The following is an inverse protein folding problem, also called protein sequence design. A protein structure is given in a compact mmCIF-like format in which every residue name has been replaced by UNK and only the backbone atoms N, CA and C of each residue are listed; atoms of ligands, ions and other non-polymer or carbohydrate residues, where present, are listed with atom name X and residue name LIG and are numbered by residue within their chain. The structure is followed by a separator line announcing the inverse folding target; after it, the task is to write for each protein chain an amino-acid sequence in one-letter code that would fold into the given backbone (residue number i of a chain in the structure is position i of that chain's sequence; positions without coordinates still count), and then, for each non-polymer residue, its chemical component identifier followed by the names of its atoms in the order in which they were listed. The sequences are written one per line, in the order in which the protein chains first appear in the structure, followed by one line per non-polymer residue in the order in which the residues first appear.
data_IF_327842518457
#
_entry.id   IF_327842518457
#
_cell.length_a   1.000
_cell.length_b   1.000
_cell.length_c   1.000
_cell.angle_alpha   90.00
_cell.angle_beta   90.00
_cell.angle_gamma   90.00
#
_symmetry.space_group_name_H-M   'P 1'
#
loop_
_entity.id
_entity.type
_entity.pdbx_description
1 polymer ?
#
# COMPACT_ATOMS: atom_id res chain seq x y z
N UNK A 1 -5.80 -10.57 12.91
CA UNK A 1 -5.61 -9.32 12.19
C UNK A 1 -4.63 -9.05 11.57
N UNK A 2 -4.61 -8.86 10.48
CA UNK A 2 -3.19 -8.51 9.97
C UNK A 2 -2.86 -6.74 9.50
N UNK A 3 -1.62 -6.34 9.57
CA UNK A 3 -1.31 -5.59 9.50
C UNK A 3 -0.23 -5.26 7.93
N UNK A 4 -0.53 -4.18 7.58
CA UNK A 4 0.84 -3.59 6.47
C UNK A 4 0.67 -2.50 6.54
N UNK A 5 2.13 -2.09 5.54
CA UNK A 5 1.91 -0.27 5.17
C UNK A 5 2.20 -0.17 3.91
N UNK A 6 2.17 0.65 3.06
CA UNK A 6 2.45 0.54 1.70
C UNK A 6 3.15 2.09 1.29
N UNK A 7 4.67 1.16 0.62
CA UNK A 7 5.78 1.88 0.67
C UNK A 7 6.17 2.53 -0.69
N UNK A 8 5.68 3.84 -1.17
CA UNK A 8 6.00 4.62 -2.42
C UNK A 8 6.26 5.83 -2.36
N UNK A 9 7.39 5.91 -2.98
CA UNK A 9 8.08 7.47 -2.99
C UNK A 9 7.16 8.66 -2.61
N UNK A 10 6.31 8.67 -3.45
CA UNK A 10 4.53 9.70 -3.91
C UNK A 10 3.19 9.24 -2.50
N UNK A 11 2.64 10.28 -2.26
CA UNK A 11 1.04 10.25 -1.84
C UNK A 11 0.43 9.71 -2.92
N UNK A 12 -0.75 8.11 -2.12
CA UNK A 12 -1.64 7.44 -3.09
C UNK A 12 -2.50 7.68 -2.33
N UNK A 13 -3.32 6.88 -2.95
CA UNK A 13 -4.58 5.90 -2.33
C UNK A 13 -4.50 4.66 -2.44
N UNK A 14 -4.76 4.05 -0.98
CA UNK A 14 -4.22 2.50 -0.80
C UNK A 14 -6.22 1.86 -0.93
N UNK A 15 -6.16 1.16 -1.98
CA UNK A 15 -7.07 0.11 -1.92
C UNK A 15 -6.64 -1.21 -1.41
N UNK A 16 -8.13 -2.49 -0.80
CA UNK A 16 -7.57 -3.55 -0.31
C UNK A 16 -9.05 -4.12 -0.95
N UNK A 17 -8.98 -5.14 -1.86
CA UNK A 17 -9.63 -5.94 -2.41
C UNK A 17 -10.79 -5.00 -3.35
N UNK A 18 -10.25 -4.08 -3.92
CA UNK A 18 -10.91 -2.93 -4.37
C UNK A 18 -11.76 -1.87 -3.55
N UNK A 19 -11.36 -2.05 -2.10
CA UNK A 19 -11.83 -1.08 -1.11
C UNK A 19 -11.03 -0.02 -0.50
N UNK A 20 -11.43 0.98 -0.53
CA UNK A 20 -10.47 2.48 -0.32
C UNK A 20 -10.17 2.10 1.06
N UNK A 21 -9.13 2.27 1.32
CA UNK A 21 -8.40 2.58 2.73
C UNK A 21 -8.11 3.45 3.63
N UNK A 22 -7.39 4.37 2.91
CA UNK A 22 -6.99 5.58 2.84
C UNK A 22 -5.99 5.84 2.40
N UNK A 23 -5.02 6.73 2.76
CA UNK A 23 -3.61 7.32 1.67
C UNK A 23 -2.68 6.57 2.24
N UNK A 24 -1.79 6.04 1.33
CA UNK A 24 -0.33 5.36 2.35
C UNK A 24 0.53 5.96 2.84
N UNK A 25 0.46 7.91 2.74
CA UNK A 25 1.45 8.71 3.49
C UNK A 25 0.79 9.51 4.63
N UNK A 26 0.87 10.16 5.53
CA UNK A 26 0.45 11.32 5.92
C UNK A 26 1.80 12.22 5.98
N UNK A 27 1.97 13.16 5.27
CA UNK A 27 3.08 13.54 5.05
C UNK A 27 4.19 12.90 4.59
N UNK A 28 5.47 12.48 5.21
CA UNK A 28 6.44 11.36 5.18
C UNK A 28 6.16 10.27 5.99
N UNK A 29 5.43 10.09 6.30
CA UNK A 29 5.42 8.76 7.62
C UNK A 29 4.21 8.34 6.97
N UNK A 30 4.57 6.80 6.57
CA UNK A 30 3.86 5.62 6.44
C UNK A 30 2.74 5.25 7.05
N UNK A 31 1.59 5.14 6.47
CA UNK A 31 0.13 4.46 7.30
C UNK A 31 0.28 3.19 7.26
N UNK A 32 -0.24 2.65 8.82
CA UNK A 32 -0.55 1.23 8.69
C UNK A 32 -1.69 0.72 8.74
N UNK A 33 -2.26 0.10 7.49
CA UNK A 33 -3.66 -0.66 7.63
C UNK A 33 -3.52 -1.75 8.14
N UNK A 34 -5.09 -2.23 8.55
CA UNK A 34 -5.37 -3.82 8.65
C UNK A 34 -6.35 -4.22 7.76
N UNK A 35 -6.13 -5.60 7.82
CA UNK A 35 -6.93 -6.49 7.31
C UNK A 35 -6.97 -7.89 7.75
N UNK A 36 -7.53 -8.69 7.08
CA UNK A 36 -7.58 -10.07 7.13
C UNK A 36 -6.67 -10.84 7.34
N UNK A 37 -6.47 -12.03 7.69
CA UNK A 37 -5.36 -13.16 7.59
C UNK A 37 -5.54 -13.39 6.02
N UNK A 38 -5.19 -13.87 4.88
CA UNK A 38 -5.05 -14.25 3.61
C UNK A 38 -4.38 -13.61 2.45
N UNK A 39 -4.80 -13.45 0.97
CA UNK A 39 -4.47 -13.31 0.00
C UNK A 39 -5.06 -12.05 -0.28
N UNK A 40 -4.74 -10.55 -0.92
CA UNK A 40 -5.51 -9.48 -1.09
C UNK A 40 -4.58 -9.13 -1.82
N UNK A 41 -5.43 -8.44 -2.91
CA UNK A 41 -4.99 -7.58 -4.24
C UNK A 41 -4.84 -5.95 -3.27
N UNK A 42 -3.78 -5.63 -3.14
CA UNK A 42 -3.03 -4.49 -2.62
C UNK A 42 -3.16 -3.20 -3.50
N UNK A 43 -3.75 -2.52 -3.89
CA UNK A 43 -3.62 -1.58 -4.78
C UNK A 43 -3.36 0.03 -4.71
N UNK A 44 -2.43 0.67 -5.25
CA UNK A 44 -1.68 1.91 -4.74
C UNK A 44 -1.98 2.74 -6.01
N UNK A 45 -3.05 3.53 -5.98
CA UNK A 45 -3.44 5.30 -6.87
C UNK A 45 -2.45 6.31 -6.31
N UNK A 46 -1.44 6.58 -7.23
CA UNK A 46 -0.95 7.59 -6.99
C UNK A 46 -1.78 9.20 -7.66
N UNK A 47 -1.87 10.52 -7.01
CA UNK A 47 -2.40 11.53 -7.47
C UNK A 47 -1.38 12.20 -8.02
N UNK A 48 -2.00 12.69 -9.17
CA UNK A 48 -1.56 13.45 -10.39
C UNK A 48 -0.77 12.88 -11.39
N UNK A 49 -0.91 12.52 -12.43
CA UNK A 49 0.06 12.49 -13.41
C UNK A 49 1.25 11.42 -13.35
N UNK A 50 0.94 10.64 -12.17
CA UNK A 50 2.56 9.54 -12.00
C UNK A 50 1.90 8.27 -11.70
N UNK A 51 2.43 7.27 -12.48
CA UNK A 51 1.82 5.49 -11.96
C UNK A 51 3.20 5.04 -11.17
N UNK A 52 2.31 4.58 -10.44
CA UNK A 52 3.70 2.86 -10.09
C UNK A 52 3.01 2.26 -11.79
N UNK A 53 4.60 1.51 -11.37
CA UNK A 53 4.49 0.58 -12.94
C UNK A 53 3.86 -0.52 -12.49
N UNK A 54 3.41 -1.09 -10.92
CA UNK A 54 2.84 -1.77 -11.10
C UNK A 54 1.55 -0.86 -10.03
N UNK A 55 0.32 -1.01 -10.08
CA UNK A 55 -0.63 -0.13 -9.52
C UNK A 55 -1.35 -1.43 -8.48
N UNK A 56 -1.11 -2.97 -8.56
CA UNK A 56 -2.06 -3.29 -7.88
C UNK A 56 -1.14 -4.65 -7.97
N UNK A 57 -0.59 -5.50 -6.76
CA UNK A 57 0.06 -6.08 -6.40
C UNK A 57 -0.56 -7.12 -5.51
N UNK A 58 -0.85 -8.80 -5.55
CA UNK A 58 -0.98 -9.97 -5.38
C UNK A 58 -0.57 -10.28 -4.14
N UNK A 59 -0.67 -9.84 -2.70
CA UNK A 59 0.54 -10.35 -1.45
C UNK A 59 -0.58 -11.32 -0.74
N UNK A 60 -0.14 -11.80 0.11
CA UNK A 60 -0.42 -12.54 1.15
C UNK A 60 0.47 -11.94 2.42
N UNK A 61 -0.82 -11.67 3.02
CA UNK A 61 -0.51 -10.95 4.49
C UNK A 61 -1.32 -12.16 5.69
N UNK A 62 0.14 -12.46 6.83
CA UNK A 62 -0.61 -13.13 7.17
C UNK A 62 0.90 -13.43 8.58
N UNK A 63 1.23 -13.45 9.80
CA UNK A 63 2.31 -13.42 10.69
C UNK A 63 1.98 -12.65 10.99
N UNK A 64 1.80 -11.05 11.15
CA UNK A 64 2.03 -9.53 11.14
C UNK A 64 1.35 -9.09 12.00
N UNK A 65 1.96 -7.63 13.17
CA UNK A 65 1.32 -7.29 13.96
C UNK A 65 1.36 -5.89 13.85
N UNK A 66 1.12 -4.83 14.44
CA UNK A 66 1.21 -3.28 14.80
C UNK A 66 2.75 -2.70 15.02
N UNK A 67 3.48 -3.70 15.71
CA UNK A 67 5.01 -2.96 15.80
C UNK A 67 5.70 -3.63 14.89
N UNK A 68 5.27 -4.75 13.86
CA UNK A 68 6.22 -5.17 12.83
C UNK A 68 5.06 -5.47 11.79
N UNK A 69 4.74 -4.34 11.02
CA UNK A 69 3.65 -4.41 10.06
C UNK A 69 4.29 -4.69 8.46
N UNK A 70 3.71 -5.88 7.81
CA UNK A 70 3.99 -6.73 6.43
C UNK A 70 4.60 -5.15 4.98
N UNK A 71 5.96 -4.86 4.89
CA UNK A 71 6.07 -3.54 4.00
C UNK A 71 5.66 -3.81 2.38
N UNK A 72 4.93 -3.54 1.56
CA UNK A 72 4.43 -3.44 0.62
C UNK A 72 4.98 -2.38 -0.21
N UNK A 73 5.56 -3.01 -1.27
CA UNK A 73 6.57 -1.87 -2.03
C UNK A 73 6.18 -1.59 -3.37
N UNK A 74 5.67 -0.06 -3.34
CA UNK A 74 5.10 0.43 -4.84
C UNK A 74 6.12 1.17 -5.33
N UNK A 75 6.67 0.97 -6.92
CA UNK A 75 7.90 1.61 -7.42
C UNK A 75 7.32 2.36 -8.72
N UNK A 76 7.44 4.49 -8.58
CA UNK A 76 6.92 4.71 -9.44
C UNK A 76 8.12 4.90 -10.64
N UNK A 77 7.71 5.01 -11.76
CA UNK A 77 8.72 5.95 -12.63
C UNK A 77 9.13 6.95 -12.51
N UNK A 78 10.14 7.45 -12.77
CA UNK A 78 10.60 8.95 -12.73
C UNK A 78 10.14 9.62 -13.84
N UNK A 79 9.09 10.20 -14.34
CA UNK A 79 9.47 10.80 -15.26
C UNK A 79 10.68 11.65 -15.20
N UNK A 80 11.54 12.04 -15.78
CA UNK A 80 12.65 12.56 -16.07
C UNK A 80 12.17 14.21 -16.73
#
# INVERSE_FOLDING_TARGET
MEYFTVSCQRRGSVSVDGLYQGENKNGETLQVFKCCAGLHDISLQCRIGQRCREMTQRVTISGTNAIVPLVIRFFCDLQE
#
